data_IF_425516177917
#
_entry.id   IF_425516177917
#
_cell.length_a   1.000
_cell.length_b   1.000
_cell.length_c   1.000
_cell.angle_alpha   90.00
_cell.angle_beta   90.00
_cell.angle_gamma   90.00
#
_symmetry.space_group_name_H-M   'P 1'
#
loop_
_entity.id
_entity.type
_entity.pdbx_description
1 polymer ?
#
# COMPACT_ATOMS: atom_id res chain seq x y z
N UNK A 1 26.87 37.96 35.93
CA UNK A 1 25.59 36.90 35.22
C UNK A 1 25.53 37.00 34.18
N UNK A 2 26.11 36.35 32.71
CA UNK A 2 26.15 36.68 31.51
C UNK A 2 24.94 35.47 31.02
N UNK A 3 23.76 36.76 30.49
CA UNK A 3 22.75 35.49 29.77
C UNK A 3 23.17 35.63 27.92
N UNK A 4 23.37 34.06 27.98
CA UNK A 4 23.69 34.07 26.46
C UNK A 4 22.26 33.76 25.61
N UNK A 5 22.17 35.33 24.79
CA UNK A 5 21.90 35.88 23.89
C UNK A 5 21.86 34.22 22.62
N UNK A 6 20.59 33.28 22.13
CA UNK A 6 21.20 32.61 21.29
C UNK A 6 20.56 33.54 20.13
N UNK A 7 21.20 33.35 19.36
CA UNK A 7 21.44 34.39 17.84
C UNK A 7 20.49 33.29 16.98
N UNK A 8 19.22 34.10 16.55
CA UNK A 8 17.90 32.82 15.53
C UNK A 8 18.85 32.87 14.67
N UNK A 9 19.03 31.21 14.31
CA UNK A 9 19.01 30.81 13.52
C UNK A 9 18.13 31.07 12.62
N UNK A 10 18.98 32.48 11.17
CA UNK A 10 17.85 32.36 10.33
C UNK A 10 18.43 31.66 9.28
N UNK A 11 17.31 31.26 8.81
CA UNK A 11 17.08 29.59 7.61
C UNK A 11 16.60 28.51 8.01
N UNK A 12 16.06 27.94 8.98
CA UNK A 12 14.91 26.70 9.09
C UNK A 12 14.22 26.97 8.19
N UNK A 13 13.91 26.01 7.04
CA UNK A 13 13.22 25.85 6.31
C UNK A 13 11.74 25.36 7.31
N UNK A 14 10.71 25.61 6.26
CA UNK A 14 9.37 25.20 7.01
C UNK A 14 9.52 23.51 8.04
N UNK A 15 9.38 23.93 8.99
CA UNK A 15 9.48 22.44 9.89
C UNK A 15 8.33 20.98 9.09
N UNK A 16 9.63 20.00 9.44
CA UNK A 16 9.08 18.88 8.52
C UNK A 16 7.42 18.20 9.46
N UNK A 17 6.47 18.27 8.10
CA UNK A 17 5.15 17.81 8.37
C UNK A 17 4.34 19.14 8.64
N UNK A 18 4.85 20.32 8.57
CA UNK A 18 3.61 21.11 9.07
C UNK A 18 2.62 21.50 7.93
N UNK A 19 1.37 21.04 7.63
CA UNK A 19 0.46 21.70 6.92
C UNK A 19 0.23 22.78 6.76
N UNK A 20 0.04 23.01 4.83
CA UNK A 20 -0.17 24.25 4.62
C UNK A 20 -1.77 24.68 5.14
N UNK A 21 -1.61 26.20 5.77
CA UNK A 21 -2.74 26.43 6.73
C UNK A 21 -4.51 26.62 5.69
N UNK A 22 -4.05 27.13 4.66
CA UNK A 22 -5.07 27.73 3.54
C UNK A 22 -5.65 26.08 3.53
N UNK A 23 -4.96 24.96 3.18
CA UNK A 23 -5.64 23.74 2.53
C UNK A 23 -6.14 22.86 3.80
N UNK A 24 -5.87 23.21 4.87
CA UNK A 24 -6.20 22.66 6.39
C UNK A 24 -7.46 23.51 6.47
N UNK A 25 -7.64 24.62 6.49
CA UNK A 25 -8.78 25.14 6.85
C UNK A 25 -9.34 24.86 5.73
N UNK A 26 -9.48 25.10 4.22
CA UNK A 26 -10.38 24.65 3.17
C UNK A 26 -10.91 22.72 3.61
N UNK A 27 -10.22 21.75 4.25
CA UNK A 27 -10.09 20.66 4.30
C UNK A 27 -11.92 20.59 5.56
N UNK A 28 -11.05 21.67 6.60
CA UNK A 28 -12.09 21.24 7.70
C UNK A 28 -13.43 21.99 7.47
N UNK A 29 -13.34 23.09 6.96
CA UNK A 29 -14.56 24.24 6.17
C UNK A 29 -15.10 22.70 4.97
N UNK A 30 -14.89 22.09 4.24
CA UNK A 30 -15.50 21.13 3.91
C UNK A 30 -15.97 19.72 4.17
N UNK A 31 -15.40 19.60 5.26
CA UNK A 31 -16.16 18.53 5.94
C UNK A 31 -17.14 18.90 6.61
N UNK A 32 -17.16 19.89 7.66
CA UNK A 32 -18.14 20.62 8.47
C UNK A 32 -19.54 20.60 7.59
N UNK A 33 -19.25 21.11 6.40
CA UNK A 33 -20.42 21.73 4.84
C UNK A 33 -20.80 19.89 5.13
N UNK A 34 -20.23 18.80 4.68
CA UNK A 34 -20.31 17.85 4.28
C UNK A 34 -21.32 16.92 5.44
N UNK A 35 -20.56 17.30 6.62
CA UNK A 35 -21.77 17.06 7.76
C UNK A 35 -22.88 17.53 7.87
N UNK A 36 -22.90 18.56 7.81
CA UNK A 36 -24.52 19.57 7.72
C UNK A 36 -25.53 19.17 6.76
N UNK A 37 -25.08 19.31 5.17
CA UNK A 37 -25.70 18.44 4.66
C UNK A 37 -25.63 17.04 4.92
N UNK A 38 -25.37 16.44 5.18
CA UNK A 38 -25.49 15.27 5.50
C UNK A 38 -27.39 15.27 6.54
N UNK A 39 -27.10 16.20 7.82
CA UNK A 39 -28.23 16.10 8.43
C UNK A 39 -29.40 16.61 8.01
N UNK A 40 -29.73 16.84 6.51
CA UNK A 40 -30.76 17.08 5.44
C UNK A 40 -31.17 16.12 5.68
N UNK A 41 -30.35 14.98 5.53
CA UNK A 41 -30.90 13.45 4.60
C UNK A 41 -31.37 12.21 5.83
N UNK A 42 -29.99 12.61 7.08
CA UNK A 42 -30.29 11.65 8.12
C UNK A 42 -29.87 12.18 9.33
N UNK A 43 -29.53 11.59 10.47
CA UNK A 43 -29.48 12.05 11.55
C UNK A 43 -27.91 11.94 12.14
N UNK A 44 -26.46 11.80 11.25
CA UNK A 44 -25.15 10.59 11.41
C UNK A 44 -24.35 11.92 10.52
N UNK A 45 -25.05 12.81 9.96
CA UNK A 45 -24.14 14.11 9.34
C UNK A 45 -23.66 13.53 8.38
N UNK A 46 -22.02 13.58 8.21
CA UNK A 46 -21.27 13.22 7.46
C UNK A 46 -21.80 11.34 6.91
N UNK A 47 -22.17 10.73 7.65
CA UNK A 47 -22.34 9.71 7.05
C UNK A 47 -23.49 9.08 6.23
N UNK A 48 -24.62 9.98 6.85
CA UNK A 48 -25.92 9.91 6.33
C UNK A 48 -25.72 10.62 4.71
N UNK A 49 -24.86 11.69 4.94
CA UNK A 49 -24.65 12.09 3.18
C UNK A 49 -23.85 11.34 2.52
N UNK A 50 -23.00 10.56 3.31
CA UNK A 50 -22.25 9.44 2.41
C UNK A 50 -23.47 8.32 1.90
N UNK A 51 -23.85 7.71 2.63
CA UNK A 51 -25.12 6.63 2.56
C UNK A 51 -26.24 7.25 1.51
N UNK A 52 -26.28 8.84 1.15
CA UNK A 52 -27.15 9.55 0.54
C UNK A 52 -26.26 9.54 -1.24
N UNK A 53 -25.08 9.48 -0.95
CA UNK A 53 -24.52 9.30 -2.00
C UNK A 53 -24.09 7.88 -2.93
N UNK A 54 -23.75 6.92 -1.97
CA UNK A 54 -23.84 5.78 -2.25
C UNK A 54 -25.04 5.19 -3.12
N UNK A 55 -26.37 5.61 -3.01
CA UNK A 55 -27.36 4.85 -3.46
C UNK A 55 -27.55 5.91 -4.94
N UNK A 56 -27.61 7.58 -4.33
CA UNK A 56 -27.89 8.19 -5.49
C UNK A 56 -26.77 8.31 -6.81
N UNK A 57 -25.54 8.22 -6.18
CA UNK A 57 -24.05 8.73 -7.09
C UNK A 57 -23.24 7.66 -6.94
N UNK A 58 -23.64 6.32 -7.25
CA UNK A 58 -22.55 5.45 -6.54
C UNK A 58 -21.37 5.33 -7.79
N UNK A 59 -21.31 5.92 -8.55
CA UNK A 59 -19.87 6.32 -9.30
C UNK A 59 -19.07 6.92 -8.99
N UNK A 60 -19.41 8.18 -8.27
CA UNK A 60 -18.25 8.93 -7.24
C UNK A 60 -18.04 8.14 -6.16
N UNK A 61 -19.36 7.47 -5.10
CA UNK A 61 -18.67 6.81 -4.15
C UNK A 61 -17.69 5.95 -4.31
N UNK A 62 -17.50 4.59 -5.54
CA UNK A 62 -16.54 3.77 -6.05
C UNK A 62 -15.34 4.52 -5.79
N UNK A 63 -15.56 5.69 -6.30
CA UNK A 63 -14.20 6.21 -6.73
C UNK A 63 -13.49 6.57 -5.01
N UNK A 64 -14.28 7.02 -4.25
CA UNK A 64 -13.78 7.31 -3.18
C UNK A 64 -13.30 5.68 -2.18
N UNK A 65 -14.26 5.15 -2.09
CA UNK A 65 -14.53 3.15 -1.81
C UNK A 65 -12.49 3.01 -2.02
N UNK A 66 -12.41 3.07 -3.24
CA UNK A 66 -11.04 2.91 -3.54
C UNK A 66 -9.80 3.41 -3.20
N UNK A 67 -10.05 4.79 -2.76
CA UNK A 67 -9.00 5.26 -2.34
C UNK A 67 -8.48 5.02 -0.96
N UNK A 68 -10.08 4.61 -0.19
CA UNK A 68 -9.70 4.27 1.44
C UNK A 68 -9.42 2.72 1.69
N UNK A 69 -9.62 1.64 0.11
CA UNK A 69 -8.84 0.66 0.35
C UNK A 69 -7.50 0.84 0.15
N UNK A 70 -6.58 -0.18 1.70
CA UNK A 70 -4.97 -0.66 1.42
C UNK A 70 -4.91 -1.06 0.21
N UNK A 71 -4.05 -0.80 -0.42
CA UNK A 71 -2.73 -0.67 -1.70
C UNK A 71 -2.47 -1.85 -1.38
N UNK A 72 -1.73 -1.87 -0.10
CA UNK A 72 -0.61 -3.04 0.12
C UNK A 72 -1.12 -3.53 1.28
N UNK A 73 -1.00 -4.95 1.22
CA UNK A 73 -1.05 -6.09 2.21
C UNK A 73 0.48 -5.48 2.95
N UNK A 74 0.32 -5.23 4.16
CA UNK A 74 1.50 -5.05 5.18
C UNK A 74 1.15 -5.93 6.18
N UNK A 75 2.22 -6.82 6.74
CA UNK A 75 2.37 -7.60 7.34
C UNK A 75 1.58 -7.26 8.98
N UNK A 76 1.62 -7.88 9.86
CA UNK A 76 1.09 -7.68 11.21
C UNK A 76 1.48 -6.34 12.22
N UNK A 77 0.81 -5.41 12.09
CA UNK A 77 1.47 -4.08 12.45
C UNK A 77 2.30 -2.82 11.74
N UNK A 78 1.84 -3.14 10.63
CA UNK A 78 2.52 -2.39 9.15
C UNK A 78 4.02 -3.30 9.15
N UNK A 79 4.42 -3.91 9.44
CA UNK A 79 5.93 -4.55 8.87
C UNK A 79 5.82 -5.27 7.79
N UNK A 80 7.08 -5.11 7.15
CA UNK A 80 6.88 -6.21 5.98
C UNK A 80 6.16 -7.31 6.10
N UNK A 81 5.22 -7.72 4.74
CA UNK A 81 5.18 -9.37 4.37
C UNK A 81 6.11 -9.90 4.59
N UNK A 82 6.22 -11.11 5.76
CA UNK A 82 7.17 -12.22 5.86
C UNK A 82 6.95 -13.36 5.02
N UNK A 83 7.56 -13.23 4.00
CA UNK A 83 7.55 -14.35 3.09
C UNK A 83 7.92 -15.65 3.51
N UNK A 84 7.42 -16.92 3.22
CA UNK A 84 8.78 -17.90 3.45
C UNK A 84 9.06 -18.50 2.30
N UNK A 85 10.02 -18.53 1.83
CA UNK A 85 10.11 -19.17 0.28
C UNK A 85 10.73 -20.69 1.10
N UNK A 86 10.14 -21.69 0.57
CA UNK A 86 10.50 -23.01 0.45
C UNK A 86 11.29 -23.25 -1.03
N UNK A 87 12.47 -23.49 -0.75
CA UNK A 87 13.72 -23.74 -1.95
C UNK A 87 13.80 -25.51 -2.10
N UNK A 88 12.91 -26.32 -2.83
CA UNK A 88 14.07 -28.03 -2.77
C UNK A 88 14.78 -27.62 -3.90
N UNK A 89 15.82 -28.41 -3.59
CA UNK A 89 16.95 -28.54 -4.29
C UNK A 89 16.53 -30.32 -5.13
N UNK A 90 16.32 -30.38 -5.59
CA UNK A 90 16.30 -31.91 -6.06
C UNK A 90 17.29 -32.77 -7.26
N UNK A 91 18.07 -33.10 -6.57
CA UNK A 91 19.42 -33.45 -7.78
C UNK A 91 18.87 -34.33 -8.85
N UNK A 92 19.33 -33.85 -10.38
CA UNK A 92 19.18 -35.04 -11.25
C UNK A 92 19.81 -35.77 -11.26
N UNK A 93 19.50 -37.16 -11.23
CA UNK A 93 20.00 -38.79 -11.84
C UNK A 93 20.11 -38.67 -12.84
N UNK A 94 21.75 -38.79 -13.46
CA UNK A 94 21.56 -39.13 -14.74
C UNK A 94 21.11 -40.71 -15.29
N UNK A 95 20.34 -40.44 -16.25
CA UNK A 95 19.88 -41.75 -17.24
C UNK A 95 21.31 -42.05 -17.55
N UNK A 96 21.42 -43.81 -17.16
CA UNK A 96 22.73 -44.56 -17.06
C UNK A 96 22.89 -44.84 -18.94
N UNK A 97 24.06 -44.23 -18.57
CA UNK A 97 24.48 -45.03 -20.12
C UNK A 97 24.68 -45.99 -20.25
N UNK A 98 23.51 -46.11 -21.67
CA UNK A 98 23.23 -47.67 -22.39
C UNK A 98 25.14 -48.05 -22.94
N UNK A 99 25.57 -49.17 -22.56
CA UNK A 99 26.58 -49.64 -22.45
C UNK A 99 26.38 -50.83 -23.66
N UNK A 100 26.68 -50.42 -24.75
CA UNK A 100 26.76 -50.77 -25.99
C UNK A 100 27.48 -51.87 -26.63
N UNK A 101 27.24 -53.00 -25.94
CA UNK A 101 27.95 -54.15 -25.97
C UNK A 101 28.09 -54.93 -27.32
N UNK A 102 28.21 -54.14 -28.43
CA UNK A 102 28.60 -54.99 -29.81
C UNK A 102 29.89 -56.08 -29.64
N UNK A 103 29.40 -57.02 -29.54
CA UNK A 103 30.58 -58.13 -30.07
C UNK A 103 31.30 -57.87 -31.07
N UNK A 104 32.39 -58.07 -31.00
CA UNK A 104 33.34 -59.07 -32.32
C UNK A 104 32.76 -59.47 -32.69
N UNK A 105 32.18 -59.66 -34.20
CA UNK A 105 32.61 -60.69 -34.98
C UNK A 105 33.03 -60.87 -36.47
N UNK A 106 35.05 -60.95 -36.06
CA UNK A 106 35.46 -61.15 -37.17
C UNK A 106 35.04 -62.02 -38.29
N UNK A 107 33.97 -62.06 -39.50
CA UNK A 107 33.71 -62.45 -40.29
C UNK A 107 35.14 -63.40 -41.10
N UNK A 108 35.22 -64.77 -40.97
CA UNK A 108 35.35 -65.87 -41.37
C UNK A 108 34.49 -65.98 -42.98
N UNK A 109 35.69 -65.31 -44.15
CA UNK A 109 35.82 -66.49 -45.62
C UNK A 109 36.69 -65.59 -45.94
#
# INVERSE_FOLDING_TARGET
>A
MTKEQSVPVRGRGRPKGSLNKNTKLLKDALLAAATQAGDHYGRDGLVSYLEYHAINNPVSFFSLLAKVLPLQVSGEGGSDVKTVSRVEIVPVTPKAAVTDDRKTSVFDV
#
